data_IF_199176536604
#
_entry.id   IF_199176536604
#
_cell.length_a   1.000
_cell.length_b   1.000
_cell.length_c   1.000
_cell.angle_alpha   90.00
_cell.angle_beta   90.00
_cell.angle_gamma   90.00
#
_symmetry.space_group_name_H-M   'P 1'
#
loop_
_entity.id
_entity.type
_entity.pdbx_description
1 polymer ?
#
# COMPACT_ATOMS: atom_id res chain seq x y z
N UNK A 1 24.72 -26.41 43.93
CA UNK A 1 23.59 -26.17 44.17
C UNK A 1 22.91 -27.48 43.48
N UNK A 2 22.04 -28.36 43.92
CA UNK A 2 22.01 -29.27 42.56
C UNK A 2 20.60 -28.62 41.40
N UNK A 3 21.06 -28.48 41.01
CA UNK A 3 19.72 -27.63 39.75
C UNK A 3 18.70 -28.98 39.78
N UNK A 4 17.41 -28.73 40.40
CA UNK A 4 16.61 -30.02 40.32
C UNK A 4 15.73 -30.35 38.94
N UNK A 5 16.18 -31.62 38.92
CA UNK A 5 15.46 -32.75 37.84
C UNK A 5 14.11 -32.76 38.28
N UNK A 6 12.79 -32.70 36.94
CA UNK A 6 11.69 -32.94 37.35
C UNK A 6 11.43 -34.12 36.16
N UNK A 7 10.93 -35.11 36.44
CA UNK A 7 10.05 -35.96 35.78
C UNK A 7 8.39 -36.97 35.62
N UNK A 8 8.05 -36.83 34.70
CA UNK A 8 6.96 -37.24 34.34
C UNK A 8 6.15 -36.47 33.49
N UNK A 9 4.34 -36.19 33.45
CA UNK A 9 3.42 -36.10 32.36
C UNK A 9 2.75 -35.22 32.78
N UNK A 10 2.27 -33.97 32.50
CA UNK A 10 1.35 -32.93 32.88
C UNK A 10 0.05 -33.00 32.44
N UNK A 11 -1.07 -33.57 32.06
CA UNK A 11 -1.88 -33.69 30.83
C UNK A 11 -2.48 -32.83 31.15
N UNK A 12 -3.06 -31.78 30.41
CA UNK A 12 -3.85 -30.43 29.98
C UNK A 12 -5.48 -30.35 29.31
N UNK A 13 -6.47 -30.22 29.95
CA UNK A 13 -7.33 -29.85 29.15
C UNK A 13 -8.74 -28.35 29.57
N UNK A 14 -8.52 -27.83 28.09
CA UNK A 14 -9.47 -26.82 28.57
C UNK A 14 -8.71 -25.72 29.18
N UNK A 15 -7.54 -25.37 29.06
CA UNK A 15 -6.70 -24.92 29.85
C UNK A 15 -6.05 -23.28 28.67
N UNK A 16 -5.66 -22.83 29.50
CA UNK A 16 -5.24 -21.26 29.32
C UNK A 16 -3.23 -21.20 28.85
N UNK A 17 -2.65 -21.08 28.27
CA UNK A 17 -1.72 -20.44 27.89
C UNK A 17 -1.23 -19.37 27.28
N UNK A 18 0.08 -18.84 28.40
CA UNK A 18 0.13 -18.09 27.74
C UNK A 18 2.04 -17.91 27.92
N UNK A 19 3.13 -16.85 27.17
CA UNK A 19 4.24 -16.98 27.39
C UNK A 19 4.17 -15.31 27.72
N UNK A 20 5.05 -15.64 29.06
CA UNK A 20 4.83 -13.48 29.28
C UNK A 20 6.17 -13.42 28.65
N UNK A 21 6.10 -11.63 28.33
CA UNK A 21 6.58 -10.95 27.07
C UNK A 21 6.14 -11.28 25.59
N UNK A 22 5.20 -12.21 25.37
CA UNK A 22 4.27 -12.41 24.19
C UNK A 22 2.93 -11.71 24.63
N UNK A 23 2.41 -10.79 23.81
CA UNK A 23 1.00 -10.20 24.21
C UNK A 23 -0.22 -10.63 23.50
N UNK A 24 0.15 -12.67 23.93
CA UNK A 24 -0.98 -13.76 23.26
C UNK A 24 -0.99 -14.14 24.30
N UNK A 25 -2.39 -14.84 23.75
CA UNK A 25 -3.20 -16.04 25.11
C UNK A 25 -3.56 -17.00 24.09
N UNK A 26 -3.16 -18.34 24.41
CA UNK A 26 -4.03 -19.39 23.85
C UNK A 26 -5.22 -20.07 24.72
N UNK A 27 -6.28 -19.78 24.38
CA UNK A 27 -7.43 -20.76 25.21
C UNK A 27 -8.04 -22.01 24.59
N UNK A 28 -8.34 -22.58 25.52
CA UNK A 28 -8.79 -23.94 25.42
C UNK A 28 -7.74 -24.93 24.73
N UNK A 29 -6.73 -24.78 25.32
CA UNK A 29 -5.68 -25.79 25.19
C UNK A 29 -5.72 -26.74 25.57
N UNK A 30 -5.63 -28.03 25.04
CA UNK A 30 -5.52 -29.33 25.20
C UNK A 30 -3.97 -30.34 24.52
N UNK A 31 -3.73 -30.57 25.73
CA UNK A 31 -1.94 -31.15 24.93
C UNK A 31 -1.17 -32.19 26.56
N UNK A 32 0.43 -31.90 26.28
CA UNK A 32 0.55 -32.05 27.81
C UNK A 32 2.14 -31.62 27.72
N UNK A 33 2.68 -31.39 28.75
CA UNK A 33 3.95 -31.21 29.49
C UNK A 33 4.59 -32.12 29.98
N UNK A 34 5.92 -32.71 28.87
CA UNK A 34 6.44 -34.16 29.37
C UNK A 34 7.16 -33.40 30.17
N UNK A 35 7.98 -33.85 31.19
CA UNK A 35 9.49 -33.60 31.73
C UNK A 35 10.47 -34.58 31.45
N UNK A 36 11.72 -34.58 31.59
CA UNK A 36 13.11 -35.20 31.66
C UNK A 36 13.93 -34.66 31.74
N UNK A 37 14.18 -34.89 33.05
CA UNK A 37 15.14 -33.85 33.72
C UNK A 37 15.69 -32.66 33.93
N UNK A 38 16.24 -31.94 33.14
CA UNK A 38 15.78 -30.37 32.70
C UNK A 38 15.66 -29.99 31.75
N UNK A 39 14.64 -30.96 31.08
CA UNK A 39 14.07 -30.95 29.73
C UNK A 39 12.71 -31.16 29.62
N UNK A 40 11.76 -30.15 29.15
CA UNK A 40 10.39 -29.71 29.06
C UNK A 40 9.80 -30.08 27.30
N UNK A 41 9.05 -30.79 27.48
CA UNK A 41 8.37 -30.73 26.41
C UNK A 41 6.97 -30.32 26.23
N UNK A 42 6.82 -28.76 25.59
CA UNK A 42 5.18 -28.52 25.30
C UNK A 42 4.70 -29.33 23.71
N UNK A 43 3.42 -29.84 23.87
CA UNK A 43 3.03 -29.81 22.81
C UNK A 43 1.09 -29.84 23.07
N UNK A 44 0.56 -29.14 22.10
CA UNK A 44 -1.01 -28.90 21.98
C UNK A 44 -1.34 -29.64 20.98
N UNK A 45 -2.33 -30.65 21.31
CA UNK A 45 -3.34 -31.35 19.98
C UNK A 45 -4.47 -29.77 19.48
N UNK A 46 -4.98 -29.16 20.18
CA UNK A 46 -5.52 -28.04 20.18
C UNK A 46 -5.73 -26.98 21.02
N UNK A 47 -5.93 -25.51 20.29
CA UNK A 47 -5.98 -24.74 20.78
C UNK A 47 -6.29 -23.16 20.29
N UNK A 48 -6.64 -22.36 20.56
CA UNK A 48 -6.91 -20.73 20.29
C UNK A 48 -6.33 -19.48 20.76
N UNK A 49 -6.50 -18.57 19.15
CA UNK A 49 -5.79 -16.96 19.37
C UNK A 49 -6.94 -16.20 18.80
N UNK A 50 -7.45 -16.00 19.29
CA UNK A 50 -8.91 -15.43 19.62
C UNK A 50 -9.90 -16.28 17.90
N UNK A 51 -9.98 -17.20 19.06
CA UNK A 51 -11.20 -18.23 18.61
C UNK A 51 -10.34 -18.69 17.01
N UNK A 52 -9.15 -18.46 16.67
CA UNK A 52 -8.47 -19.56 15.48
C UNK A 52 -7.26 -20.30 15.96
N UNK A 53 -7.45 -21.20 14.77
CA UNK A 53 -7.23 -22.71 15.70
C UNK A 53 -5.30 -22.50 15.33
N UNK A 54 -4.70 -22.80 16.81
CA UNK A 54 -3.16 -23.12 16.93
C UNK A 54 -2.70 -24.15 17.63
N UNK A 55 -1.76 -24.94 17.37
CA UNK A 55 -0.89 -26.18 17.65
C UNK A 55 0.60 -25.56 17.89
N UNK A 56 0.91 -25.75 18.59
CA UNK A 56 2.30 -25.20 19.13
C UNK A 56 2.97 -26.85 19.63
N UNK A 57 4.30 -27.28 19.34
CA UNK A 57 4.92 -28.53 20.12
C UNK A 57 6.45 -27.98 19.63
N UNK A 58 7.15 -28.22 21.01
CA UNK A 58 8.52 -28.24 20.95
C UNK A 58 8.54 -27.89 22.55
N UNK A 59 10.37 -27.37 22.75
CA UNK A 59 11.23 -28.11 23.56
C UNK A 59 11.34 -26.76 24.61
N UNK A 60 11.48 -27.00 25.86
CA UNK A 60 12.09 -25.87 26.92
C UNK A 60 13.02 -26.45 27.39
N UNK A 61 13.96 -25.66 28.54
CA UNK A 61 14.69 -25.88 30.02
C UNK A 61 14.40 -24.84 30.73
N UNK A 62 14.95 -25.59 32.11
CA UNK A 62 15.05 -25.10 33.28
C UNK A 62 16.12 -23.71 33.19
N UNK A 63 16.94 -23.58 32.37
CA UNK A 63 17.98 -22.87 32.00
C UNK A 63 17.18 -21.47 31.19
N UNK A 64 15.88 -21.48 30.63
CA UNK A 64 15.11 -20.49 29.51
C UNK A 64 15.46 -20.90 28.00
N UNK A 65 16.32 -22.01 28.05
CA UNK A 65 15.96 -22.04 26.19
C UNK A 65 14.76 -22.66 25.78
N UNK A 66 14.14 -22.17 24.65
CA UNK A 66 12.92 -22.61 23.62
C UNK A 66 13.38 -22.77 22.53
N UNK A 67 12.50 -23.61 22.16
CA UNK A 67 12.71 -23.91 20.45
C UNK A 67 11.58 -24.67 20.28
N UNK A 68 10.34 -23.61 19.80
CA UNK A 68 9.38 -23.79 19.83
C UNK A 68 8.39 -24.17 18.00
N UNK A 69 7.80 -24.63 17.87
CA UNK A 69 7.08 -25.05 16.64
C UNK A 69 5.40 -24.40 16.53
N UNK A 70 5.19 -23.37 16.20
CA UNK A 70 3.83 -22.70 16.01
C UNK A 70 3.14 -22.79 14.50
N UNK A 71 2.44 -23.51 14.62
CA UNK A 71 1.30 -23.86 12.93
C UNK A 71 -0.60 -23.17 13.36
N UNK A 72 -0.76 -22.35 12.45
CA UNK A 72 -2.20 -22.31 12.11
C UNK A 72 -2.39 -22.42 10.75
N UNK A 73 -3.54 -23.24 10.55
CA UNK A 73 -4.05 -23.19 9.39
C UNK A 73 -4.97 -21.79 8.85
N UNK A 74 -5.36 -21.39 9.75
CA UNK A 74 -6.00 -19.81 9.55
C UNK A 74 -5.98 -18.89 10.61
N UNK A 75 -5.31 -17.83 10.65
CA UNK A 75 -5.41 -16.75 11.77
C UNK A 75 -5.43 -15.46 11.07
N UNK A 76 -5.57 -14.41 11.76
CA UNK A 76 -6.04 -13.21 10.80
C UNK A 76 -4.55 -12.50 11.17
N UNK A 77 -4.33 -11.90 9.86
CA UNK A 77 -3.22 -10.91 9.65
C UNK A 77 -2.96 -9.99 10.93
N UNK A 78 -4.07 -9.32 11.15
CA UNK A 78 -4.03 -8.64 12.06
C UNK A 78 -3.78 -8.78 13.27
N UNK A 79 -3.99 -10.23 13.67
CA UNK A 79 -3.66 -10.48 15.24
C UNK A 79 -2.27 -10.70 14.93
N UNK A 80 -1.63 -11.69 14.00
CA UNK A 80 0.24 -11.50 13.78
C UNK A 80 0.50 -10.36 13.87
N UNK A 81 0.10 -8.87 13.40
CA UNK A 81 0.90 -7.55 13.22
C UNK A 81 0.60 -6.76 14.69
N UNK A 82 -0.07 -7.40 15.56
CA UNK A 82 -0.82 -6.65 16.91
C UNK A 82 -0.03 -7.74 17.64
N UNK A 83 0.40 -8.60 17.88
CA UNK A 83 1.34 -9.57 18.78
C UNK A 83 2.80 -9.15 18.35
N UNK A 84 2.34 -8.87 17.25
CA UNK A 84 4.51 -8.27 16.70
C UNK A 84 4.76 -6.83 16.87
N UNK A 85 4.17 -6.32 17.18
CA UNK A 85 4.11 -4.67 17.66
C UNK A 85 3.78 -3.96 18.90
N UNK A 86 3.34 -5.47 19.61
CA UNK A 86 2.93 -4.92 20.83
C UNK A 86 4.03 -5.59 22.15
N UNK A 87 4.02 -6.92 21.46
CA UNK A 87 5.24 -7.99 22.55
C UNK A 87 6.17 -7.14 22.92
N UNK A 88 6.65 -6.82 24.03
CA UNK A 88 8.22 -6.49 24.59
C UNK A 88 9.43 -7.37 23.98
N UNK A 89 9.08 -8.63 23.64
CA UNK A 89 10.32 -9.86 23.84
C UNK A 89 10.39 -9.62 21.76
N UNK A 90 9.84 -8.67 21.14
CA UNK A 90 9.84 -8.58 20.03
C UNK A 90 10.27 -7.14 19.27
N UNK A 91 10.53 -6.62 20.31
CA UNK A 91 11.04 -4.50 20.06
C UNK A 91 11.76 -5.00 18.96
N UNK A 92 12.95 -5.81 19.19
CA UNK A 92 14.00 -5.41 17.74
C UNK A 92 13.44 -5.87 16.44
N UNK A 93 12.25 -6.74 16.44
CA UNK A 93 11.28 -6.69 15.14
C UNK A 93 10.21 -5.91 14.42
N UNK A 94 10.17 -4.84 15.21
CA UNK A 94 9.00 -3.84 15.18
C UNK A 94 9.67 -3.31 13.90
N UNK A 95 10.71 -2.87 13.58
CA UNK A 95 11.03 -2.12 12.75
C UNK A 95 10.97 -3.00 10.80
N UNK A 96 10.71 -4.15 11.04
CA UNK A 96 10.43 -4.96 9.78
C UNK A 96 8.84 -4.62 9.37
N UNK A 97 8.22 -4.30 10.44
CA UNK A 97 6.51 -3.95 9.71
C UNK A 97 6.60 -3.01 9.82
N UNK A 98 7.11 -1.85 10.33
CA UNK A 98 6.85 -0.11 10.41
C UNK A 98 6.28 0.45 9.22
N UNK A 99 6.90 -0.23 7.71
CA UNK A 99 6.09 -0.02 6.51
C UNK A 99 4.81 0.41 6.34
N UNK A 100 3.88 -0.75 7.31
CA UNK A 100 2.74 -1.13 7.03
C UNK A 100 1.66 -0.61 7.87
N UNK A 101 0.67 -0.10 7.14
CA UNK A 101 -0.14 0.69 8.52
C UNK A 101 -1.29 -0.27 8.61
N UNK A 102 -1.85 -1.00 7.98
CA UNK A 102 -2.87 -2.42 8.00
C UNK A 102 -2.81 -3.51 6.97
N UNK A 103 -3.01 -4.25 8.39
CA UNK A 103 -3.15 -5.89 7.17
C UNK A 103 -4.52 -6.62 7.93
N UNK A 104 -5.04 -7.33 7.10
CA UNK A 104 -6.23 -7.91 7.43
C UNK A 104 -6.38 -9.62 6.28
N UNK A 105 -7.53 -10.40 7.05
CA UNK A 105 -7.79 -11.75 6.76
C UNK A 105 -6.81 -12.79 6.73
N UNK A 106 -7.63 -13.82 6.74
CA UNK A 106 -7.17 -15.11 6.93
C UNK A 106 -5.33 -15.67 6.29
N UNK A 107 -4.35 -15.97 7.04
CA UNK A 107 -3.01 -16.39 6.77
C UNK A 107 -2.96 -17.94 7.41
N UNK A 108 -2.15 -18.87 6.31
CA UNK A 108 -1.89 -20.02 7.37
C UNK A 108 -0.03 -19.75 7.30
N UNK A 109 0.22 -19.89 8.85
CA UNK A 109 1.72 -19.81 9.49
C UNK A 109 1.72 -21.24 9.85
N UNK A 110 3.16 -21.52 9.58
CA UNK A 110 4.27 -21.87 10.57
C UNK A 110 5.54 -21.32 10.69
N UNK A 111 5.30 -21.44 12.11
CA UNK A 111 6.51 -20.46 12.64
C UNK A 111 7.50 -21.38 13.56
N UNK A 112 9.03 -20.53 13.78
CA UNK A 112 9.67 -21.07 14.75
C UNK A 112 10.61 -20.04 15.39
N UNK A 113 10.08 -20.33 16.82
CA UNK A 113 10.14 -19.85 17.55
C UNK A 113 11.82 -20.09 18.62
N UNK A 114 12.86 -19.97 18.75
CA UNK A 114 14.21 -20.19 19.06
C UNK A 114 14.65 -19.40 19.82
N UNK A 115 15.38 -19.30 21.09
CA UNK A 115 16.05 -18.44 22.10
C UNK A 115 16.25 -18.59 23.19
N UNK A 116 16.56 -17.93 24.35
CA UNK A 116 17.01 -18.00 25.48
C UNK A 116 15.43 -16.83 26.08
N UNK A 117 14.57 -17.32 26.83
CA UNK A 117 14.07 -16.52 27.88
C UNK A 117 14.06 -16.70 29.07
N UNK A 118 14.91 -16.03 30.01
CA UNK A 118 15.15 -16.05 31.26
C UNK A 118 14.27 -15.26 32.07
N UNK A 119 14.14 -16.31 33.59
CA UNK A 119 13.10 -15.48 34.30
C UNK A 119 12.56 -14.10 34.83
N UNK A 120 11.13 -13.97 34.72
CA UNK A 120 10.53 -12.62 34.50
C UNK A 120 10.66 -11.21 35.39
N UNK A 121 11.47 -11.23 36.03
CA UNK A 121 11.82 -10.12 37.47
C UNK A 121 12.71 -9.29 36.56
N UNK A 122 13.39 -9.32 35.73
CA UNK A 122 14.37 -8.02 34.86
C UNK A 122 14.62 -8.65 33.48
N UNK A 123 13.51 -8.77 32.76
CA UNK A 123 13.23 -8.13 31.44
C UNK A 123 14.10 -6.55 30.89
N UNK A 124 15.33 -6.70 30.61
CA UNK A 124 15.83 -5.31 29.58
C UNK A 124 16.61 -5.64 28.82
N UNK A 125 17.34 -6.82 28.69
CA UNK A 125 19.01 -7.04 28.34
C UNK A 125 19.07 -8.21 27.44
N UNK A 126 19.08 -9.32 27.51
CA UNK A 126 19.67 -10.35 26.39
C UNK A 126 18.41 -11.46 26.38
N UNK A 127 17.53 -10.83 26.14
CA UNK A 127 16.55 -11.79 25.15
C UNK A 127 17.35 -11.94 23.88
N UNK A 128 17.54 -13.09 23.37
CA UNK A 128 17.57 -13.26 21.96
C UNK A 128 16.66 -14.42 21.42
N UNK A 129 15.65 -13.66 21.16
CA UNK A 129 14.34 -14.73 20.42
C UNK A 129 14.46 -14.46 18.80
N UNK A 130 14.92 -15.54 17.97
CA UNK A 130 15.00 -16.05 16.97
C UNK A 130 13.27 -15.94 16.40
N UNK A 131 13.08 -15.20 15.41
CA UNK A 131 11.61 -15.73 15.20
C UNK A 131 12.00 -16.67 13.22
N UNK A 132 11.70 -17.35 12.86
CA UNK A 132 11.22 -17.84 11.27
C UNK A 132 10.26 -18.25 11.07
N UNK A 133 9.81 -18.00 10.12
CA UNK A 133 8.75 -19.52 9.73
C UNK A 133 8.49 -19.46 7.76
N UNK A 134 7.02 -19.53 7.51
CA UNK A 134 6.34 -19.12 6.55
C UNK A 134 5.01 -18.76 7.15
N UNK A 135 4.63 -17.41 6.00
CA UNK A 135 3.49 -17.33 5.70
C UNK A 135 2.31 -17.05 5.06
N UNK A 136 1.50 -17.77 4.32
CA UNK A 136 0.64 -18.31 3.08
C UNK A 136 -0.60 -17.53 3.27
N UNK A 137 -0.94 -16.07 2.45
CA UNK A 137 -1.41 -15.24 2.28
C UNK A 137 -2.63 -16.13 1.54
N UNK A 138 -3.99 -15.29 1.64
CA UNK A 138 -5.09 -16.55 1.40
C UNK A 138 -6.34 -15.18 1.46
N UNK A 139 -6.29 -14.88 0.00
CA UNK A 139 -7.45 -13.76 0.06
C UNK A 139 -6.90 -11.97 0.85
N UNK A 140 -5.84 -11.98 1.90
CA UNK A 140 -5.83 -11.23 2.71
C UNK A 140 -5.61 -9.85 1.93
N UNK A 141 -5.67 -8.60 2.81
CA UNK A 141 -5.74 -7.22 2.43
C UNK A 141 -4.29 -6.53 3.16
N UNK A 142 -3.24 -5.35 2.49
CA UNK A 142 -2.81 -4.59 2.86
C UNK A 142 -2.75 -3.41 2.69
N UNK A 143 -2.01 -2.43 3.79
CA UNK A 143 -1.51 -0.90 3.44
C UNK A 143 -0.30 -0.52 3.96
N UNK A 144 0.05 0.19 3.14
CA UNK A 144 1.23 0.93 3.17
C UNK A 144 1.21 2.48 3.85
N UNK A 145 2.06 2.74 5.17
CA UNK A 145 1.41 3.85 5.88
C UNK A 145 1.60 5.24 4.46
N UNK A 146 2.84 5.18 3.82
CA UNK A 146 2.99 6.08 2.84
C UNK A 146 2.29 5.98 1.36
N UNK A 147 1.37 5.42 1.26
CA UNK A 147 0.61 4.71 -0.11
C UNK A 147 -0.76 5.33 0.19
N UNK A 148 -1.85 5.69 -0.79
CA UNK A 148 -2.91 5.42 -0.55
C UNK A 148 -3.94 4.39 -1.33
N UNK A 149 -3.00 3.55 -1.41
CA UNK A 149 -3.81 2.23 -2.05
C UNK A 149 -3.91 1.42 -0.71
N UNK A 150 -4.47 0.32 -0.74
CA UNK A 150 -4.78 -1.00 -0.57
C UNK A 150 -4.34 -1.17 -1.31
N UNK A 151 -3.35 -2.54 -0.99
CA UNK A 151 -3.89 -4.27 -2.11
C UNK A 151 -4.92 -5.07 -1.26
N UNK A 152 -5.51 -5.56 -2.23
CA UNK A 152 -6.18 -6.44 -2.16
C UNK A 152 -6.38 -7.45 -2.52
N UNK A 153 -6.76 -8.79 -1.78
CA UNK A 153 -7.06 -10.38 -2.42
C UNK A 153 -5.57 -10.98 -2.67
N UNK A 154 -4.50 -10.53 -1.32
CA UNK A 154 -3.46 -11.03 -1.43
C UNK A 154 -3.16 -12.28 -1.47
N UNK A 155 -2.43 -13.52 -2.22
CA UNK A 155 -2.54 -14.63 -2.36
C UNK A 155 -1.05 -14.52 -2.71
N UNK A 156 -0.33 -15.64 -1.97
CA UNK A 156 1.10 -15.92 -2.49
C UNK A 156 1.64 -16.26 -0.78
N UNK A 157 3.36 -16.76 -0.72
CA UNK A 157 3.96 -16.64 0.00
C UNK A 157 4.78 -15.67 0.64
N UNK A 158 5.04 -15.67 1.94
CA UNK A 158 6.37 -14.95 2.49
C UNK A 158 7.22 -16.33 3.24
N UNK A 159 8.40 -16.35 3.52
CA UNK A 159 9.48 -17.09 4.12
C UNK A 159 10.05 -16.26 4.64
N UNK A 160 10.30 -16.17 6.41
CA UNK A 160 11.45 -15.49 6.81
C UNK A 160 12.48 -16.36 7.41
N UNK A 161 13.50 -15.38 8.07
CA UNK A 161 14.73 -16.58 9.16
C UNK A 161 15.07 -14.67 9.56
N UNK A 162 14.78 -14.49 11.11
CA UNK A 162 14.90 -13.33 11.57
C UNK A 162 14.56 -11.69 10.51
N UNK A 163 15.28 -11.04 10.86
CA UNK A 163 15.44 -10.21 9.58
C UNK A 163 15.05 -10.18 8.46
N UNK A 164 15.87 -11.56 7.55
CA UNK A 164 15.66 -11.95 6.58
C UNK A 164 14.21 -12.19 6.08
N UNK A 165 14.03 -11.80 4.98
CA UNK A 165 12.80 -12.89 4.13
C UNK A 165 12.85 -12.47 2.79
N UNK A 166 11.89 -13.26 2.02
CA UNK A 166 11.62 -13.75 0.67
C UNK A 166 10.15 -13.53 0.21
N UNK A 167 9.41 -12.89 -0.23
CA UNK A 167 7.79 -12.92 -0.40
C UNK A 167 7.86 -13.04 -2.06
N UNK A 168 6.63 -13.77 -2.70
CA UNK A 168 6.53 -13.72 -3.83
C UNK A 168 4.52 -13.90 -3.63
N UNK A 169 4.00 -12.25 -4.52
CA UNK A 169 2.45 -12.36 -3.94
C UNK A 169 1.88 -11.86 -5.52
N UNK A 170 0.74 -11.95 -4.93
CA UNK A 170 -0.53 -11.16 -6.21
C UNK A 170 -1.34 -10.83 -5.60
N UNK A 171 -2.00 -9.68 -6.04
CA UNK A 171 -2.77 -8.88 -5.29
C UNK A 171 -3.68 -8.49 -6.30
N UNK A 172 -4.42 -7.48 -5.86
CA UNK A 172 -4.84 -6.34 -6.83
C UNK A 172 -4.96 -4.83 -6.77
N UNK A 173 -4.80 -3.97 -7.30
CA UNK A 173 -5.38 -2.50 -7.28
C UNK A 173 -6.55 -2.32 -7.94
N UNK A 174 -7.80 -1.94 -6.94
CA UNK A 174 -9.23 -1.89 -7.50
C UNK A 174 -9.67 -3.84 -8.31
N UNK A 175 -9.70 -3.46 -9.41
CA UNK A 175 -10.41 -4.97 -10.17
C UNK A 175 -9.11 -5.48 -10.67
N UNK A 176 -7.77 -4.66 -11.13
CA UNK A 176 -6.41 -5.07 -12.00
C UNK A 176 -5.28 -5.90 -11.21
N UNK A 177 -5.06 -6.95 -11.86
CA UNK A 177 -3.86 -7.25 -11.12
C UNK A 177 -2.44 -6.94 -10.99
N UNK A 178 -1.80 -7.46 -9.81
CA UNK A 178 -0.63 -6.84 -9.84
C UNK A 178 0.25 -7.84 -8.95
N UNK A 179 1.51 -7.57 -9.17
CA UNK A 179 2.70 -8.90 -8.68
C UNK A 179 3.61 -8.55 -7.97
N UNK A 180 3.41 -8.73 -6.94
CA UNK A 180 5.04 -8.02 -5.84
C UNK A 180 5.89 -9.54 -5.20
N UNK A 181 7.32 -9.01 -5.56
CA UNK A 181 8.09 -9.69 -5.00
C UNK A 181 9.49 -8.82 -4.59
N UNK A 182 9.99 -9.74 -4.08
CA UNK A 182 11.34 -9.27 -3.16
C UNK A 182 11.39 -10.03 -1.87
N UNK A 183 12.62 -9.89 -1.57
CA UNK A 183 13.15 -10.05 -0.49
C UNK A 183 14.24 -9.01 0.36
N UNK A 184 15.04 -9.82 1.62
CA UNK A 184 15.61 -8.59 2.33
C UNK A 184 16.59 -10.14 2.40
N UNK A 185 18.17 -9.65 2.69
CA UNK A 185 19.18 -10.55 2.94
C UNK A 185 20.16 -9.60 3.60
N UNK A 186 20.74 -9.76 4.98
CA UNK A 186 21.60 -9.15 5.31
C UNK A 186 21.86 -7.74 5.57
N UNK A 187 20.19 -7.23 5.67
CA UNK A 187 20.24 -5.54 5.39
C UNK A 187 19.88 -5.05 4.63
N UNK A 188 20.08 -6.05 3.60
CA UNK A 188 19.72 -5.45 1.93
C UNK A 188 18.27 -5.91 1.66
N UNK A 189 17.45 -4.88 1.09
CA UNK A 189 16.08 -5.03 0.84
C UNK A 189 16.18 -4.68 -0.70
N UNK A 190 15.51 -5.97 -1.66
CA UNK A 190 15.09 -5.50 -3.22
C UNK A 190 13.50 -6.31 -3.54
N UNK A 191 12.86 -5.18 -3.58
CA UNK A 191 11.72 -5.03 -3.64
C UNK A 191 11.23 -4.84 -5.57
N UNK A 192 9.89 -5.50 -6.17
CA UNK A 192 9.62 -5.26 -6.90
C UNK A 192 7.92 -5.52 -7.27
N UNK A 193 7.22 -4.35 -8.16
CA UNK A 193 5.91 -4.53 -7.83
C UNK A 193 5.98 -4.15 -9.61
N UNK A 194 4.77 -5.33 -9.90
CA UNK A 194 4.57 -4.50 -11.47
C UNK A 194 2.93 -4.91 -12.09
N UNK A 195 2.78 -4.56 -13.26
CA UNK A 195 1.56 -4.73 -13.58
C UNK A 195 1.16 -4.31 -14.98
N UNK A 196 0.33 -5.14 -15.81
CA UNK A 196 0.05 -4.71 -16.83
C UNK A 196 -0.53 -4.07 -17.75
N UNK A 197 -1.66 -4.02 -17.00
CA UNK A 197 -2.91 -3.34 -16.64
C UNK A 197 -3.38 -2.75 -15.55
N UNK A 198 -3.48 -1.78 -15.31
CA UNK A 198 -4.33 -0.88 -14.55
C UNK A 198 -5.18 -0.20 -14.79
N UNK A 199 -6.50 -0.20 -14.34
CA UNK A 199 -7.73 0.92 -14.71
C UNK A 199 -7.16 2.22 -14.03
N UNK A 200 -6.90 2.74 -14.96
CA UNK A 200 -6.52 3.95 -14.52
C UNK A 200 -7.26 5.49 -13.99
N UNK A 201 -8.56 5.18 -14.24
CA UNK A 201 -9.78 5.45 -13.30
C UNK A 201 -10.24 5.27 -11.89
N UNK A 202 -9.57 4.08 -11.68
CA UNK A 202 -9.93 3.13 -10.36
C UNK A 202 -8.55 3.59 -9.24
N UNK A 203 -7.52 4.13 -10.09
CA UNK A 203 -6.60 4.48 -9.28
C UNK A 203 -6.60 5.91 -9.33
N UNK A 204 -7.18 6.96 -10.07
CA UNK A 204 -8.21 7.92 -9.39
C UNK A 204 -9.02 7.95 -8.71
N UNK A 205 -9.52 7.21 -8.19
CA UNK A 205 -10.69 6.83 -7.88
C UNK A 205 -9.89 6.85 -6.00
N UNK A 206 -9.05 6.36 -6.08
CA UNK A 206 -8.41 5.30 -4.86
C UNK A 206 -7.57 6.56 -4.63
N UNK A 207 -7.44 7.35 -5.18
CA UNK A 207 -6.23 8.76 -4.77
C UNK A 207 -7.17 9.63 -4.11
N UNK A 208 -8.64 9.83 -5.04
CA UNK A 208 -9.23 10.92 -4.59
C UNK A 208 -9.77 10.76 -3.30
N UNK A 209 -10.33 9.84 -3.27
CA UNK A 209 -10.96 9.29 -1.78
C UNK A 209 -9.76 9.69 -0.52
N UNK A 210 -8.69 10.06 -0.25
CA UNK A 210 -7.74 10.42 0.45
C UNK A 210 -7.76 12.17 0.88
N UNK A 211 -7.99 12.52 2.15
CA UNK A 211 -8.28 13.56 2.53
C UNK A 211 -7.43 14.72 2.12
N UNK A 212 -6.13 14.65 1.42
CA UNK A 212 -5.22 14.61 1.96
C UNK A 212 -4.88 15.84 0.15
N UNK A 213 -6.04 15.20 -0.93
CA UNK A 213 -5.96 15.51 -1.98
C UNK A 213 -7.13 15.13 -2.62
N UNK A 214 -8.29 16.21 -2.31
CA UNK A 214 -9.59 16.85 -3.33
C UNK A 214 -9.30 16.74 -5.01
N UNK A 215 -8.95 15.68 -5.48
CA UNK A 215 -8.64 15.69 -7.03
C UNK A 215 -10.32 15.72 -7.36
N UNK A 216 -10.84 16.91 -8.12
CA UNK A 216 -12.02 17.02 -8.92
C UNK A 216 -12.42 15.79 -9.25
N UNK A 217 -13.66 15.31 -9.28
CA UNK A 217 -14.26 14.07 -10.10
C UNK A 217 -14.24 14.37 -11.56
N UNK A 218 -13.09 13.86 -12.25
CA UNK A 218 -12.93 13.94 -13.16
C UNK A 218 -13.57 13.15 -14.51
N UNK A 219 -13.87 13.30 -15.64
CA UNK A 219 -14.49 12.19 -16.32
C UNK A 219 -13.94 10.80 -16.50
N UNK A 220 -14.75 9.74 -17.24
CA UNK A 220 -13.66 8.14 -16.86
C UNK A 220 -12.09 8.00 -18.14
N UNK A 221 -11.26 8.17 -17.90
CA UNK A 221 -10.34 7.92 -19.03
C UNK A 221 -10.42 6.73 -19.96
N UNK A 222 -11.21 5.85 -19.25
CA UNK A 222 -11.01 4.56 -20.38
C UNK A 222 -9.55 4.18 -20.74
N UNK A 223 -8.46 4.05 -19.61
CA UNK A 223 -7.21 4.15 -19.98
C UNK A 223 -6.65 3.11 -19.16
N UNK A 224 -5.91 2.47 -19.67
CA UNK A 224 -4.80 1.72 -18.94
C UNK A 224 -3.51 1.96 -18.39
N UNK A 225 -3.02 1.55 -17.34
CA UNK A 225 -1.33 2.19 -16.79
C UNK A 225 -0.77 0.71 -16.77
N UNK A 226 0.44 0.54 -17.29
CA UNK A 226 1.41 -0.14 -16.87
C UNK A 226 2.57 0.17 -15.78
N UNK A 227 2.98 -0.27 -15.17
CA UNK A 227 3.77 0.14 -14.08
C UNK A 227 5.19 -1.37 -13.87
N UNK A 228 6.14 -0.70 -13.78
CA UNK A 228 7.41 -1.37 -13.43
C UNK A 228 7.96 -1.07 -12.04
N UNK A 229 7.57 -0.99 -11.05
CA UNK A 229 8.53 0.01 -9.68
C UNK A 229 9.23 -1.23 -8.86
N UNK A 230 10.05 -0.61 -8.45
CA UNK A 230 11.40 -1.00 -7.68
C UNK A 230 11.92 -0.12 -6.35
N UNK A 231 11.96 -1.24 -5.51
CA UNK A 231 12.66 -0.30 -4.25
C UNK A 231 13.73 -1.29 -3.67
N UNK A 232 15.08 -0.18 -3.71
CA UNK A 232 16.45 -1.30 -3.11
C UNK A 232 17.18 -0.66 -2.21
N UNK A 233 17.26 -1.02 -0.70
CA UNK A 233 17.96 -0.37 0.13
C UNK A 233 18.86 -0.85 0.83
N UNK A 234 20.24 -0.66 1.52
CA UNK A 234 20.81 -1.33 2.48
C UNK A 234 20.66 -1.07 3.77
N UNK A 235 19.48 -0.04 4.23
CA UNK A 235 18.92 0.39 5.72
C UNK A 235 17.87 -0.04 6.14
N UNK A 236 17.17 -0.24 7.30
CA UNK A 236 16.14 -0.79 7.43
C UNK A 236 15.23 0.30 7.62
N UNK A 237 15.43 1.67 7.49
CA UNK A 237 14.57 2.69 7.49
C UNK A 237 13.93 3.22 6.24
N UNK A 238 13.03 2.93 5.63
CA UNK A 238 12.07 3.35 4.61
C UNK A 238 12.81 4.72 4.02
N UNK A 239 13.30 4.73 3.02
CA UNK A 239 13.81 6.31 1.98
C UNK A 239 13.17 6.18 0.72
N UNK A 240 11.78 6.62 0.41
CA UNK A 240 10.98 6.86 -0.50
C UNK A 240 11.53 7.30 -2.29
N UNK A 241 13.21 8.23 -1.77
CA UNK A 241 13.83 8.44 -3.13
C UNK A 241 14.40 7.44 -3.40
N UNK A 242 14.54 5.76 -2.47
CA UNK A 242 15.32 5.02 -2.99
C UNK A 242 14.26 3.91 -3.78
N UNK A 243 12.72 4.43 -3.80
CA UNK A 243 11.81 3.90 -4.97
C UNK A 243 12.03 4.66 -6.43
N UNK A 244 11.99 3.76 -7.34
CA UNK A 244 11.87 3.84 -8.56
C UNK A 244 10.81 3.22 -9.25
N UNK A 245 9.90 3.93 -10.48
CA UNK A 245 8.80 3.04 -11.25
C UNK A 245 9.15 3.85 -12.81
N UNK A 246 8.67 2.80 -13.45
CA UNK A 246 8.40 3.46 -14.94
C UNK A 246 6.60 2.60 -15.38
N UNK A 247 6.27 3.13 -15.57
CA UNK A 247 5.21 2.76 -16.71
C UNK A 247 4.58 3.42 -17.82
N UNK A 248 3.85 3.40 -18.51
CA UNK A 248 3.14 3.87 -19.78
C UNK A 248 1.20 3.84 -19.82
N UNK A 249 0.90 4.41 -20.21
CA UNK A 249 -0.25 4.94 -20.56
C UNK A 249 -1.11 3.89 -22.14
N UNK A 250 -1.70 3.69 -21.85
CA UNK A 250 -2.60 3.27 -23.00
C UNK A 250 -3.88 2.81 -23.02
N UNK A 251 -4.91 3.30 -24.42
CA UNK A 251 -5.89 2.92 -24.10
C UNK A 251 -6.79 2.01 -24.06
N UNK A 252 -8.15 1.96 -23.12
CA UNK A 252 -8.97 0.66 -23.86
C UNK A 252 -9.89 0.05 -24.82
N UNK A 253 -9.76 0.67 -25.97
CA UNK A 253 -10.56 0.61 -26.90
C UNK A 253 -11.74 1.44 -27.25
N UNK A 254 -12.27 1.96 -26.14
CA UNK A 254 -13.55 3.02 -26.20
C UNK A 254 -13.59 4.40 -27.27
N UNK A 255 -14.39 4.64 -27.42
CA UNK A 255 -14.63 6.11 -28.24
C UNK A 255 -15.81 6.62 -27.25
N UNK A 256 -14.82 7.39 -26.25
CA UNK A 256 -15.38 8.04 -24.76
C UNK A 256 -14.99 9.90 -24.97
N UNK A 257 -15.69 10.43 -24.38
CA UNK A 257 -15.34 12.08 -24.42
C UNK A 257 -13.89 12.43 -23.63
N UNK A 258 -13.20 11.35 -22.83
CA UNK A 258 -11.53 11.31 -22.14
C UNK A 258 -11.31 9.89 -22.58
N UNK A 259 -9.95 10.21 -23.48
CA UNK A 259 -8.60 8.63 -23.44
C UNK A 259 -7.64 9.87 -23.62
N UNK A 260 -7.00 8.65 -22.41
CA UNK A 260 -5.87 8.84 -22.78
C UNK A 260 -4.98 8.06 -23.54
N UNK A 261 -4.46 8.69 -25.01
CA UNK A 261 -3.83 7.90 -26.29
C UNK A 261 -2.53 7.28 -25.40
N UNK A 262 -1.87 7.97 -25.08
CA UNK A 262 -0.55 7.47 -24.66
C UNK A 262 0.12 8.56 -23.68
N UNK A 263 1.26 8.14 -23.23
CA UNK A 263 2.30 8.56 -21.95
C UNK A 263 3.24 7.40 -21.63
N UNK A 264 4.24 8.66 -21.15
CA UNK A 264 5.27 7.15 -20.03
C UNK A 264 5.58 7.93 -18.97
N UNK A 265 5.57 7.60 -17.93
CA UNK A 265 6.10 7.96 -16.52
C UNK A 265 7.20 7.55 -16.40
N UNK A 266 8.16 7.95 -15.45
CA UNK A 266 9.09 7.64 -14.60
C UNK A 266 9.30 8.37 -13.48
N UNK A 267 9.72 7.66 -11.95
CA UNK A 267 9.74 7.84 -11.05
C UNK A 267 12.02 7.28 -10.46
N UNK A 268 12.42 8.44 -10.09
CA UNK A 268 13.95 7.68 -10.01
C UNK A 268 14.44 9.21 -8.49
N UNK A 269 14.95 8.52 -7.73
CA UNK A 269 15.51 9.09 -6.84
C UNK A 269 14.79 10.48 -6.23
N UNK A 270 13.68 10.16 -5.89
CA UNK A 270 12.78 11.34 -5.37
C UNK A 270 12.33 12.17 -7.05
N UNK A 271 12.59 12.33 -7.77
CA UNK A 271 12.31 12.89 -9.10
C UNK A 271 11.05 12.22 -10.03
N UNK A 272 10.07 12.68 -10.45
CA UNK A 272 8.79 12.44 -11.29
C UNK A 272 8.94 13.45 -12.80
N UNK A 273 8.47 11.93 -13.87
CA UNK A 273 8.38 12.54 -14.73
C UNK A 273 7.55 11.67 -15.43
N UNK A 274 7.08 13.06 -16.43
CA UNK A 274 5.45 12.44 -17.39
C UNK A 274 6.13 13.24 -18.70
N UNK A 275 6.05 12.04 -19.52
CA UNK A 275 6.82 12.27 -21.08
C UNK A 275 5.38 12.01 -22.14
N UNK A 276 5.57 12.59 -22.75
CA UNK A 276 4.65 12.20 -24.23
C UNK A 276 2.69 12.08 -24.00
N UNK A 277 2.82 12.62 -23.00
CA UNK A 277 1.29 12.40 -22.15
C UNK A 277 0.45 13.02 -23.40
N UNK A 278 -0.33 11.88 -24.25
CA UNK A 278 -0.99 12.18 -24.95
C UNK A 278 -2.78 12.07 -24.82
N UNK A 279 -3.62 12.62 -24.71
CA UNK A 279 -5.23 12.41 -24.89
C UNK A 279 -5.73 13.19 -25.26
N UNK A 280 -7.38 12.45 -25.61
CA UNK A 280 -8.42 13.25 -26.52
C UNK A 280 -9.38 13.62 -25.32
N UNK A 281 -10.14 15.06 -24.76
CA UNK A 281 -11.28 15.49 -24.48
C UNK A 281 -11.78 16.34 -25.24
N UNK A 282 -13.43 15.77 -25.72
CA UNK A 282 -14.20 15.57 -26.98
C UNK A 282 -13.49 15.70 -27.75
N UNK A 283 -13.25 16.54 -29.01
CA UNK A 283 -12.59 16.99 -30.13
C UNK A 283 -11.47 17.64 -29.77
N UNK A 284 -10.98 17.87 -28.69
CA UNK A 284 -9.96 18.81 -28.02
C UNK A 284 -8.66 17.41 -28.17
N UNK A 285 -7.73 17.86 -28.84
CA UNK A 285 -6.23 16.88 -28.22
C UNK A 285 -5.21 18.03 -27.33
N UNK A 286 -5.15 16.86 -26.20
CA UNK A 286 -4.46 17.34 -25.39
C UNK A 286 -2.96 16.94 -25.31
N UNK A 287 -1.76 17.70 -25.20
CA UNK A 287 -0.41 17.20 -24.99
C UNK A 287 0.05 17.92 -23.82
N UNK A 288 0.77 16.95 -22.99
CA UNK A 288 1.37 17.25 -21.63
C UNK A 288 2.62 16.74 -21.20
N UNK A 289 3.73 17.42 -20.67
CA UNK A 289 5.02 17.16 -20.21
C UNK A 289 5.13 18.01 -18.69
N UNK A 290 5.43 16.83 -17.59
CA UNK A 290 5.47 17.57 -16.59
C UNK A 290 6.83 16.37 -16.03
N UNK A 291 7.24 17.42 -15.13
CA UNK A 291 8.82 16.92 -14.13
C UNK A 291 8.70 17.71 -12.81
N UNK A 292 8.51 16.61 -11.79
CA UNK A 292 8.60 17.38 -10.48
C UNK A 292 9.68 16.82 -10.05
N UNK A 293 10.80 17.47 -9.29
CA UNK A 293 11.96 17.40 -8.69
C UNK A 293 11.43 17.18 -6.96
N UNK A 294 12.25 16.36 -6.23
CA UNK A 294 12.10 16.26 -5.17
C UNK A 294 10.71 15.95 -4.49
N UNK A 295 10.14 14.98 -5.27
CA UNK A 295 8.53 14.94 -4.98
C UNK A 295 8.37 14.42 -3.67
N UNK A 296 9.28 13.83 -2.71
CA UNK A 296 8.80 13.76 -1.48
C UNK A 296 9.23 14.52 -0.23
N UNK A 297 9.76 15.72 -0.50
CA UNK A 297 10.45 17.11 0.01
C UNK A 297 9.01 18.06 0.04
N UNK A 298 9.50 18.59 1.40
CA UNK A 298 8.45 19.70 1.31
C UNK A 298 8.90 20.64 0.34
N UNK A 299 10.51 20.91 -0.27
CA UNK A 299 10.70 21.79 -1.25
C UNK A 299 10.67 21.27 -3.10
N UNK A 300 9.43 20.34 -2.94
CA UNK A 300 9.37 19.76 -4.39
C UNK A 300 9.63 21.33 -5.37
N UNK A 301 9.84 20.93 -6.54
CA UNK A 301 10.04 21.95 -7.95
C UNK A 301 8.96 21.27 -9.26
N UNK A 302 8.07 21.45 -9.68
CA UNK A 302 7.24 21.21 -10.43
C UNK A 302 7.65 21.95 -11.43
N UNK A 303 7.84 21.57 -12.84
CA UNK A 303 7.55 22.06 -13.99
C UNK A 303 7.14 21.43 -15.26
N UNK A 304 6.45 22.14 -16.43
CA UNK A 304 6.13 21.28 -17.40
C UNK A 304 5.15 22.33 -18.22
N UNK A 305 4.72 21.37 -18.84
CA UNK A 305 3.64 22.59 -20.49
C UNK A 305 1.97 21.70 -20.20
N UNK A 306 1.32 21.92 -20.52
CA UNK A 306 0.01 21.69 -21.08
C UNK A 306 -0.60 22.36 -22.45
N UNK A 307 -0.72 21.74 -23.43
CA UNK A 307 -0.76 22.37 -24.50
C UNK A 307 -2.43 21.23 -25.23
N UNK A 308 -3.12 22.39 -25.18
CA UNK A 308 -4.91 22.07 -25.61
C UNK A 308 -4.86 22.50 -27.30
N UNK A 309 -4.60 21.45 -28.28
CA UNK A 309 -5.04 22.12 -29.65
C UNK A 309 -6.40 22.19 -30.09
N UNK A 310 -6.69 23.23 -30.64
CA UNK A 310 -8.89 23.08 -30.68
C UNK A 310 -9.35 22.41 -30.26
N UNK A 311 -9.52 23.48 -29.12
CA UNK A 311 -10.65 23.25 -27.97
C UNK A 311 -12.05 23.87 -28.49
N UNK A 312 -12.10 22.85 -28.30
CA UNK A 312 -14.50 23.12 -29.09
C UNK A 312 -14.62 23.90 -27.41
N UNK A 313 -14.95 24.64 -27.83
CA UNK A 313 -15.33 25.78 -27.13
C UNK A 313 -16.82 25.45 -26.95
N UNK A 314 -17.60 24.55 -27.66
CA UNK A 314 -19.14 24.32 -27.48
C UNK A 314 -19.32 22.91 -26.11
N UNK A 315 -17.91 22.00 -26.08
CA UNK A 315 -17.73 21.91 -24.66
C UNK A 315 -18.11 22.14 -23.35
N UNK A 316 -17.83 23.72 -23.58
CA UNK A 316 -18.36 24.15 -22.19
C UNK A 316 -19.53 23.93 -21.68
N UNK A 317 -20.74 23.83 -22.76
CA UNK A 317 -22.39 23.28 -23.12
C UNK A 317 -22.59 21.94 -21.94
N UNK A 318 -21.33 21.15 -22.02
CA UNK A 318 -21.66 20.37 -21.18
C UNK A 318 -20.47 19.74 -20.45
N UNK A 319 -19.55 20.73 -20.18
CA UNK A 319 -18.70 20.92 -18.88
C UNK A 319 -19.07 21.84 -17.80
N UNK A 320 -19.92 22.45 -17.99
CA UNK A 320 -20.67 23.57 -16.94
C UNK A 320 -21.18 22.76 -15.57
N UNK A 321 -21.72 21.41 -16.39
CA UNK A 321 -22.68 20.73 -15.34
C UNK A 321 -21.85 19.62 -14.31
N UNK A 322 -20.69 19.83 -15.01
CA UNK A 322 -19.77 18.58 -14.49
C UNK A 322 -18.74 18.64 -13.32
N UNK A 323 -18.64 18.13 -12.09
CA UNK A 323 -18.14 18.76 -10.43
C UNK A 323 -16.56 18.70 -10.27
N UNK A 324 -16.20 18.56 -11.55
CA UNK A 324 -14.28 19.22 -11.35
C UNK A 324 -14.22 20.54 -12.11
N UNK A 325 -15.48 21.19 -12.19
CA UNK A 325 -14.90 22.75 -12.35
C UNK A 325 -14.94 23.38 -11.22
N UNK A 326 -14.10 24.47 -11.00
CA UNK A 326 -13.57 25.57 -10.09
C UNK A 326 -15.33 26.04 -9.45
N UNK A 327 -15.66 26.10 -8.50
CA UNK A 327 -16.86 27.29 -8.33
C UNK A 327 -16.83 28.48 -8.94
N UNK A 328 -15.97 29.51 -8.84
CA UNK A 328 -16.36 30.74 -9.74
C UNK A 328 -16.14 30.81 -10.91
N UNK A 329 -15.46 29.59 -11.96
CA UNK A 329 -15.47 29.00 -13.14
C UNK A 329 -16.84 28.70 -13.63
N UNK A 330 -17.64 27.72 -12.87
CA UNK A 330 -18.98 27.51 -12.73
C UNK A 330 -19.94 28.41 -12.77
N UNK A 331 -19.91 29.51 -11.62
CA UNK A 331 -20.84 30.49 -11.94
C UNK A 331 -20.60 31.45 -13.01
N UNK A 332 -19.48 31.62 -14.01
CA UNK A 332 -19.19 32.31 -14.78
C UNK A 332 -19.46 31.34 -16.33
N UNK A 333 -19.60 29.88 -16.24
CA UNK A 333 -20.22 29.59 -17.44
C UNK A 333 -21.51 29.03 -17.41
N UNK A 334 -22.07 29.47 -16.13
CA UNK A 334 -23.80 29.05 -16.06
C UNK A 334 -24.23 30.44 -16.95
N UNK A 335 -24.00 31.81 -16.67
CA UNK A 335 -24.16 32.97 -16.97
C UNK A 335 -24.46 33.05 -18.94
N UNK A 336 -23.75 32.40 -19.71
CA UNK A 336 -23.74 32.00 -20.59
C UNK A 336 -24.29 30.58 -21.56
N UNK A 337 -24.84 30.79 -22.81
CA UNK A 337 -25.15 29.30 -23.08
C UNK A 337 -24.86 30.24 -24.27
N UNK A 338 -24.95 28.63 -25.56
CA UNK A 338 -24.60 28.24 -26.95
C UNK A 338 -23.36 29.43 -27.52
N UNK A 339 -22.17 28.38 -26.30
CA UNK A 339 -20.92 28.55 -26.52
C UNK A 339 -20.68 27.66 -28.16
N UNK A 340 -19.84 28.52 -28.49
CA UNK A 340 -18.95 27.89 -30.43
C UNK A 340 -17.47 28.59 -30.25
N UNK A 341 -17.09 27.98 -31.17
CA UNK A 341 -15.78 28.61 -31.57
C UNK A 341 -14.46 27.66 -31.23
N UNK A 342 -13.30 27.90 -31.28
CA UNK A 342 -12.29 27.55 -31.17
C UNK A 342 -11.08 28.00 -30.53
N UNK A 343 -10.54 26.98 -29.74
CA UNK A 343 -9.42 27.44 -28.54
C UNK A 343 -8.02 26.80 -28.41
N UNK A 344 -6.94 27.50 -28.85
CA UNK A 344 -5.55 27.42 -28.16
C UNK A 344 -5.25 27.19 -26.85
N UNK A 345 -5.07 26.23 -26.16
CA UNK A 345 -4.75 27.20 -24.65
C UNK A 345 -2.94 26.27 -24.46
N UNK A 346 -2.47 26.78 -23.79
CA UNK A 346 -0.74 26.81 -23.91
C UNK A 346 -0.19 27.25 -22.26
N UNK A 347 -0.54 26.12 -21.16
CA UNK A 347 -0.13 26.61 -20.25
C UNK A 347 1.28 25.80 -19.52
N UNK A 348 2.51 26.63 -19.09
CA UNK A 348 3.79 26.17 -18.96
C UNK A 348 3.57 26.58 -17.46
N UNK A 349 4.20 25.47 -16.35
CA UNK A 349 4.78 25.70 -15.05
C UNK A 349 6.29 25.74 -15.28
N UNK A 350 6.65 26.13 -14.42
CA UNK A 350 8.66 26.88 -14.36
C UNK A 350 8.85 27.54 -12.69
N UNK A 351 9.25 26.48 -12.00
CA UNK A 351 9.48 26.66 -10.40
C UNK A 351 8.23 26.74 -9.65
N UNK A 352 7.49 26.10 -9.82
CA UNK A 352 5.87 26.23 -9.08
C UNK A 352 5.01 26.98 -9.64
N UNK A 353 5.84 28.08 -10.68
CA UNK A 353 4.65 28.79 -11.35
C UNK A 353 4.30 28.90 -12.87
N UNK A 354 3.10 29.30 -12.43
CA UNK A 354 1.78 29.15 -13.68
C UNK A 354 2.28 30.09 -14.74
N UNK A 355 1.92 29.52 -16.00
CA UNK A 355 1.94 30.88 -16.63
C UNK A 355 0.95 30.44 -17.76
N UNK A 356 0.08 31.25 -18.29
CA UNK A 356 -0.80 30.55 -19.63
C UNK A 356 -1.54 31.38 -20.96
N UNK A 357 -1.33 30.99 -22.24
CA UNK A 357 -1.79 31.77 -23.16
C UNK A 357 -2.94 30.68 -23.74
N UNK A 358 -4.38 31.92 -23.65
CA UNK A 358 -5.23 30.68 -24.44
C UNK A 358 -5.64 32.38 -25.66
N UNK A 359 -5.13 31.23 -26.72
CA UNK A 359 -5.46 32.18 -28.16
C UNK A 359 -7.20 31.53 -28.53
N UNK A 360 -7.79 32.79 -28.84
CA UNK A 360 -9.57 32.36 -29.03
C UNK A 360 -9.97 32.24 -30.57
N UNK A 361 -10.32 31.73 -31.05
CA UNK A 361 -10.63 31.93 -32.36
C UNK A 361 -12.41 31.52 -32.84
N UNK A 362 -13.04 32.53 -33.34
CA UNK A 362 -14.35 32.53 -33.70
C UNK A 362 -15.45 32.20 -32.83
N UNK A 363 -15.01 32.72 -31.36
CA UNK A 363 -15.61 32.83 -29.88
C UNK A 363 -16.84 33.50 -30.37
N UNK A 364 -18.18 32.56 -29.90
CA UNK A 364 -19.65 33.23 -30.04
C UNK A 364 -20.30 32.45 -28.47
N UNK A 365 -20.99 33.06 -27.72
CA UNK A 365 -21.77 32.67 -26.69
C UNK A 365 -22.97 33.74 -26.48
N UNK A 366 -23.75 33.19 -26.09
CA UNK A 366 -25.32 34.25 -25.57
C UNK A 366 -25.18 34.38 -24.33
N UNK A 367 -25.43 35.80 -23.91
CA UNK A 367 -25.56 36.25 -22.62
C UNK A 367 -27.16 35.88 -22.02
N UNK A 368 -27.62 34.76 -21.18
CA UNK A 368 -28.94 34.61 -20.69
C UNK A 368 -29.38 35.79 -19.87
N UNK A 369 -30.10 36.77 -20.59
CA UNK A 369 -30.21 38.38 -19.56
C UNK A 369 -31.38 38.11 -18.10
N UNK A 370 -31.80 36.73 -18.18
CA UNK A 370 -32.87 36.78 -17.18
C UNK A 370 -32.42 35.55 -15.90
N UNK A 371 -31.23 35.21 -15.91
CA UNK A 371 -30.04 34.09 -15.16
C UNK A 371 -29.43 34.82 -13.94
N UNK A 372 -29.37 36.29 -14.13
CA UNK A 372 -28.15 36.76 -12.46
C UNK A 372 -29.09 38.25 -12.04
N UNK A 373 -29.37 37.95 -10.91
CA UNK A 373 -29.30 39.57 -10.01
C UNK A 373 -27.75 40.05 -9.95
N UNK A 374 -27.93 40.91 -10.68
CA UNK A 374 -26.56 41.96 -10.55
C UNK A 374 -26.61 42.34 -9.10
N UNK A 375 -25.72 42.19 -8.26
CA UNK A 375 -25.23 42.71 -7.04
C UNK A 375 -24.08 43.47 -7.48
N UNK A 376 -23.53 44.58 -7.66
CA UNK A 376 -22.40 45.22 -7.80
C UNK A 376 -21.62 45.51 -6.24
#
# INVERSE_FOLDING_TARGET
>A
MTDGEVYGQFNYKNTTVSLDGLNTVINGANGALEFKGKDMHFYSTSGFIKNQPVKIDGKANLAGDIDFDVTSPAIDAADLFEILTTSPMLDSKKAMVDPVEAVSGQVSVALKLKGIVKDFSSILGNETLNISGKIDFKNSTGKLKFAPITLQKISGKGEFNDTDWKADLTGFIGSSKVFVNGFCKDGRTDLKANASSVKTDEIIALVSNTDKLPIPKLPLTHSLVTFNAHYKSNTPQVDLNKLSAKGYFHPETRNDDFIISSGNFALNNGNFELKNFNAKLFNSKIYAHAKVQNLFSQNYRADGNLNISNFDVSSLNAMKKMAFLPPNLKKLLIAYENYSGHADVNLNCRNNKLKGKIALKDIKFEHSYFKTPVSV
#
